data_IF_775384371018
#
_entry.id   IF_775384371018
#
_cell.length_a   1.000
_cell.length_b   1.000
_cell.length_c   1.000
_cell.angle_alpha   90.00
_cell.angle_beta   90.00
_cell.angle_gamma   90.00
#
_symmetry.space_group_name_H-M   'P 1'
#
loop_
_entity.id
_entity.type
_entity.pdbx_description
1 polymer ?
#
# COMPACT_ATOMS: atom_id res chain seq x y z
N UNK A 1 24.71 -2.31 -7.44
CA UNK A 1 23.84 -0.83 -7.51
C UNK A 1 23.92 -0.27 -6.35
N UNK A 2 24.07 1.24 -6.13
CA UNK A 2 23.54 1.60 -4.63
C UNK A 2 22.40 2.20 -4.31
N UNK A 3 21.73 1.90 -3.85
CA UNK A 3 20.65 1.78 -3.02
C UNK A 3 20.26 3.28 -2.68
N UNK A 4 19.62 4.18 -3.29
CA UNK A 4 19.34 5.14 -2.33
C UNK A 4 18.42 5.47 -1.25
N UNK A 5 17.76 6.29 -0.29
CA UNK A 5 17.09 6.39 -0.12
C UNK A 5 16.25 7.95 -0.55
N UNK A 6 14.82 7.98 -0.80
CA UNK A 6 14.31 9.18 -1.47
C UNK A 6 13.34 9.27 -0.28
N UNK A 7 12.89 10.61 -0.63
CA UNK A 7 11.55 11.21 0.57
C UNK A 7 10.23 11.72 -0.21
N UNK A 8 9.71 10.74 0.13
CA UNK A 8 8.25 11.55 -0.72
C UNK A 8 7.21 11.84 0.09
N UNK A 9 6.52 12.91 -0.42
CA UNK A 9 5.67 13.65 0.51
C UNK A 9 4.38 13.46 -0.05
N UNK A 10 3.19 13.48 1.09
CA UNK A 10 1.92 13.29 0.70
C UNK A 10 1.34 14.37 1.56
N UNK A 11 0.33 15.13 0.72
CA UNK A 11 -0.60 15.82 1.51
C UNK A 11 -1.77 14.58 2.17
N UNK A 12 -1.78 14.89 3.53
CA UNK A 12 -2.64 13.99 4.29
C UNK A 12 -3.50 14.70 5.14
N UNK A 13 -4.75 15.60 4.58
CA UNK A 13 -6.02 16.24 5.59
C UNK A 13 -6.46 15.53 6.91
N UNK A 14 -6.69 13.92 6.12
CA UNK A 14 -6.36 12.91 7.34
C UNK A 14 -6.26 13.43 8.47
N UNK A 15 -5.11 13.68 8.66
CA UNK A 15 -4.45 14.10 9.60
C UNK A 15 -3.98 15.66 10.45
N UNK A 16 -5.08 16.45 9.63
CA UNK A 16 -5.51 17.60 10.05
C UNK A 16 -5.09 18.37 8.45
N UNK A 17 -5.42 19.57 8.57
CA UNK A 17 -5.70 20.74 7.32
C UNK A 17 -3.71 21.07 7.79
N UNK A 18 -3.34 21.25 6.58
CA UNK A 18 -1.79 21.33 6.54
C UNK A 18 -0.56 20.49 6.66
N UNK A 19 -1.39 18.92 6.97
CA UNK A 19 -0.53 18.18 7.45
C UNK A 19 -0.02 17.55 6.09
N UNK A 20 1.14 16.28 5.97
CA UNK A 20 1.91 15.81 5.43
C UNK A 20 2.18 14.50 6.24
N UNK A 21 2.46 13.45 5.10
CA UNK A 21 2.94 11.99 5.20
C UNK A 21 4.06 12.24 4.17
N UNK A 22 5.13 11.91 5.21
CA UNK A 22 6.77 11.43 4.66
C UNK A 22 7.19 9.89 4.69
N UNK A 23 6.88 9.57 3.55
CA UNK A 23 7.67 7.89 3.13
C UNK A 23 9.19 8.12 2.95
N UNK A 24 10.00 7.14 3.42
CA UNK A 24 11.37 7.13 3.43
C UNK A 24 11.10 5.49 2.61
N UNK A 25 11.73 5.51 1.11
CA UNK A 25 11.66 4.04 0.50
C UNK A 25 13.10 4.36 -0.17
N UNK A 26 13.20 2.85 -0.19
CA UNK A 26 15.17 2.07 -1.37
C UNK A 26 14.70 2.81 -2.39
N UNK A 27 15.46 3.28 -3.44
CA UNK A 27 15.41 4.06 -4.71
C UNK A 27 16.65 3.61 -5.45
N UNK A 28 16.48 3.00 -6.86
CA UNK A 28 17.49 2.77 -7.77
C UNK A 28 17.03 3.32 -8.76
N UNK A 29 17.58 3.84 -9.60
CA UNK A 29 16.86 3.89 -11.48
C UNK A 29 15.19 3.87 -11.51
N UNK A 30 14.53 4.19 -11.06
CA UNK A 30 13.43 4.67 -11.40
C UNK A 30 12.29 3.95 -10.40
N UNK A 31 12.92 2.80 -9.83
CA UNK A 31 12.56 1.81 -9.29
C UNK A 31 12.39 2.01 -7.48
N UNK A 32 11.66 1.38 -7.04
CA UNK A 32 11.88 1.39 -5.38
C UNK A 32 11.26 0.63 -4.91
N UNK A 33 11.79 -0.52 -3.62
CA UNK A 33 11.64 -1.19 -2.45
C UNK A 33 10.61 -1.02 -1.98
N UNK A 34 9.22 -1.94 -1.80
CA UNK A 34 8.22 -1.77 -1.31
C UNK A 34 8.03 -2.63 -0.28
N UNK A 35 8.43 -3.47 -0.73
CA UNK A 35 8.37 -5.05 0.43
C UNK A 35 9.02 -5.15 1.40
N UNK A 36 9.21 -3.86 2.32
CA UNK A 36 9.89 -3.77 3.74
C UNK A 36 9.17 -4.14 4.97
N UNK A 37 7.82 -4.17 4.75
CA UNK A 37 6.90 -4.50 5.42
C UNK A 37 6.54 -5.99 5.44
N UNK A 38 5.92 -6.70 3.80
CA UNK A 38 6.14 -8.36 3.70
C UNK A 38 6.55 -9.11 4.18
N UNK A 39 5.76 -10.27 4.82
CA UNK A 39 6.27 -11.50 5.91
C UNK A 39 7.24 -12.26 4.58
N UNK A 40 8.35 -12.65 4.89
CA UNK A 40 9.10 -13.91 3.83
C UNK A 40 8.20 -14.98 3.66
N UNK A 41 7.11 -15.50 4.90
CA UNK A 41 6.40 -16.64 4.68
C UNK A 41 5.68 -16.22 3.16
N UNK A 42 4.99 -14.87 2.90
CA UNK A 42 4.18 -14.91 1.57
C UNK A 42 4.50 -14.75 0.60
N UNK A 43 6.40 -14.74 0.83
CA UNK A 43 7.36 -14.40 -0.49
C UNK A 43 7.44 -15.94 -1.15
N UNK A 44 7.61 -16.75 -0.43
CA UNK A 44 6.73 -18.18 -0.83
C UNK A 44 6.58 -18.97 -1.57
N UNK A 45 6.54 -18.54 -2.83
CA UNK A 45 5.59 -19.16 -4.05
C UNK A 45 6.37 -19.12 -5.44
N UNK A 46 5.81 -19.43 -6.26
CA UNK A 46 5.86 -20.01 -7.98
C UNK A 46 6.40 -18.40 -8.49
N UNK A 47 7.54 -18.40 -9.05
CA UNK A 47 8.76 -17.75 -9.26
C UNK A 47 8.01 -16.59 -9.56
N UNK A 48 7.13 -16.35 -10.22
CA UNK A 48 6.37 -14.71 -10.31
C UNK A 48 6.18 -13.86 -8.87
N UNK A 49 6.36 -14.25 -7.87
CA UNK A 49 6.32 -13.66 -6.59
C UNK A 49 7.35 -13.17 -5.92
N UNK A 50 8.67 -13.32 -6.64
CA UNK A 50 9.64 -12.98 -6.41
C UNK A 50 9.67 -11.75 -7.28
N UNK A 51 9.27 -11.21 -8.57
CA UNK A 51 8.99 -10.16 -9.37
C UNK A 51 8.18 -9.43 -8.49
N UNK A 52 7.25 -9.15 -7.12
CA UNK A 52 6.66 -8.43 -6.18
C UNK A 52 7.80 -7.60 -5.53
N UNK A 53 9.14 -8.35 -5.68
CA UNK A 53 9.93 -8.17 -4.46
C UNK A 53 11.49 -7.13 -4.35
N UNK A 54 11.47 -6.50 -6.06
CA UNK A 54 12.33 -5.97 -6.27
C UNK A 54 12.06 -4.97 -7.13
N UNK A 55 10.97 -4.29 -6.71
CA UNK A 55 10.30 -2.82 -6.75
C UNK A 55 9.41 -3.06 -7.67
N UNK A 56 8.34 -1.56 -7.48
CA UNK A 56 8.01 -1.36 -8.95
C UNK A 56 8.13 0.22 -9.29
N UNK A 57 7.78 0.70 -10.06
CA UNK A 57 8.06 1.38 -10.98
C UNK A 57 7.47 3.31 -9.47
N UNK A 58 8.47 4.23 -9.54
CA UNK A 58 8.31 4.99 -8.33
C UNK A 58 7.04 5.88 -9.03
N UNK A 59 6.74 6.04 -10.39
CA UNK A 59 5.25 6.50 -10.05
C UNK A 59 4.19 5.68 -10.37
N UNK A 60 3.96 4.36 -10.05
CA UNK A 60 3.14 3.37 -9.86
C UNK A 60 3.00 3.36 -8.45
N UNK A 61 3.67 3.07 -7.44
CA UNK A 61 3.63 3.09 -6.21
C UNK A 61 3.06 5.02 -5.36
N UNK A 62 3.15 6.30 -6.22
CA UNK A 62 3.00 7.59 -6.02
C UNK A 62 1.48 7.45 -6.37
N UNK A 63 1.59 6.97 -7.59
CA UNK A 63 -0.12 6.46 -7.65
C UNK A 63 -0.93 6.33 -6.64
N UNK A 64 -0.60 5.22 -6.34
CA UNK A 64 -1.24 4.05 -5.34
C UNK A 64 -1.60 5.22 -4.27
N UNK A 65 -0.27 5.41 -3.52
CA UNK A 65 -0.50 6.33 -2.22
C UNK A 65 -1.65 7.27 -2.41
N UNK A 66 -1.32 8.04 -3.44
CA UNK A 66 -2.40 9.48 -4.06
C UNK A 66 -3.56 8.96 -3.76
N UNK A 67 -4.09 7.88 -4.30
CA UNK A 67 -5.23 7.27 -4.71
C UNK A 67 -6.15 6.96 -3.26
N UNK A 68 -5.13 5.86 -2.68
CA UNK A 68 -5.89 5.60 -1.07
C UNK A 68 -5.90 6.80 -0.25
N UNK A 69 -5.15 7.82 -0.18
CA UNK A 69 -5.11 9.12 0.55
C UNK A 69 -6.34 9.35 0.06
N UNK A 70 -6.31 9.73 -1.02
CA UNK A 70 -7.86 10.18 -1.44
C UNK A 70 -9.09 10.34 -0.77
N UNK A 71 -9.24 8.49 -1.28
CA UNK A 71 -10.32 7.98 -0.91
C UNK A 71 -10.29 7.98 0.49
N UNK A 72 -9.10 8.08 1.62
CA UNK A 72 -9.19 7.86 3.26
C UNK A 72 -9.16 9.33 3.67
N UNK A 73 -9.72 10.15 2.39
CA UNK A 73 -9.87 11.63 2.91
C UNK A 73 -10.89 11.71 3.14
N UNK A 74 -11.55 11.40 1.80
CA UNK A 74 -13.23 11.33 1.57
C UNK A 74 -14.14 10.54 2.32
N UNK A 75 -13.26 9.25 3.20
CA UNK A 75 -14.32 8.47 4.05
C UNK A 75 -13.92 9.32 5.61
N UNK A 76 -13.16 9.79 6.18
CA UNK A 76 -12.36 10.68 7.18
C UNK A 76 -13.74 11.07 8.04
N UNK A 77 -14.38 11.62 7.29
CA UNK A 77 -15.76 12.75 7.89
C UNK A 77 -16.90 11.54 8.79
N UNK A 78 -16.47 10.42 8.51
CA UNK A 78 -17.46 9.98 8.90
C UNK A 78 -17.08 8.09 9.31
N UNK A 79 -15.46 8.26 10.01
CA UNK A 79 -14.90 7.42 10.52
C UNK A 79 -13.81 7.40 11.18
N UNK A 80 -13.23 6.61 12.17
CA UNK A 80 -11.93 6.53 12.60
C UNK A 80 -10.35 6.89 11.69
N UNK A 81 -9.44 7.37 11.89
CA UNK A 81 -8.72 7.12 10.71
C UNK A 81 -8.14 5.67 10.49
N UNK A 82 -7.97 4.68 11.19
CA UNK A 82 -7.83 3.62 10.61
C UNK A 82 -8.81 2.78 9.85
N UNK A 83 -10.18 3.13 9.63
CA UNK A 83 -11.34 2.51 9.00
C UNK A 83 -10.92 3.60 7.79
N UNK A 84 -10.60 4.79 7.53
CA UNK A 84 -10.44 5.37 6.72
C UNK A 84 -9.50 5.16 5.98
N UNK A 85 -8.03 4.97 6.19
CA UNK A 85 -7.45 4.15 5.68
C UNK A 85 -7.62 2.87 4.95
N UNK A 86 -7.99 1.64 5.68
CA UNK A 86 -9.06 0.71 5.18
C UNK A 86 -9.96 0.70 3.69
N UNK A 87 -10.68 1.71 4.18
CA UNK A 87 -11.66 2.48 2.77
C UNK A 87 -10.65 3.40 1.40
N UNK A 88 -9.84 3.72 2.23
CA UNK A 88 -8.69 3.97 1.53
C UNK A 88 -7.73 2.88 0.25
N UNK A 89 -7.46 1.79 1.33
CA UNK A 89 -6.91 0.26 0.53
C UNK A 89 -7.87 -0.53 -0.05
N UNK A 90 -9.32 -0.31 0.60
CA UNK A 90 -10.12 -1.08 -0.28
C UNK A 90 -10.71 -0.43 -2.27
N UNK A 91 -10.85 0.49 -2.06
CA UNK A 91 -11.13 1.35 -2.96
C UNK A 91 -9.73 1.77 -3.98
N UNK A 92 -8.77 1.78 -3.63
CA UNK A 92 -7.63 1.56 -4.74
C UNK A 92 -7.44 0.24 -5.62
N UNK A 93 -7.66 -0.92 -4.40
CA UNK A 93 -8.05 -2.15 -4.90
C UNK A 93 -8.85 -2.87 -5.87
N UNK A 94 -10.09 -1.93 -5.40
CA UNK A 94 -11.60 -1.89 -6.06
C UNK A 94 -11.68 -1.43 -7.90
N UNK A 95 -11.08 -0.44 -7.64
CA UNK A 95 -10.16 0.86 -8.90
C UNK A 95 -9.17 -0.11 -10.01
N UNK A 96 -8.78 -0.80 -9.24
CA UNK A 96 -7.69 -1.58 -9.97
C UNK A 96 -8.11 -2.25 -10.59
N UNK A 97 -9.26 -3.60 -9.98
CA UNK A 97 -10.27 -4.32 -10.52
C UNK A 97 -10.92 -4.42 -11.30
N UNK A 98 -11.65 -2.98 -10.85
CA UNK A 98 -12.84 -2.28 -12.25
C UNK A 98 -12.20 -2.09 -13.32
N UNK A 99 -10.88 -2.28 -13.60
CA UNK A 99 -10.38 -1.85 -14.87
C UNK A 99 -9.29 -3.59 -15.71
N UNK A 100 -9.55 -4.42 -14.37
CA UNK A 100 -8.77 -5.71 -15.00
C UNK A 100 -9.76 -6.84 -14.64
N UNK A 101 -9.53 -8.14 -15.74
CA UNK A 101 -10.62 -9.06 -15.61
C UNK A 101 -10.29 -10.15 -14.09
N UNK A 102 -9.17 -10.05 -13.83
CA UNK A 102 -8.89 -10.11 -12.44
C UNK A 102 -7.69 -9.74 -12.15
N UNK A 103 -7.44 -10.02 -10.73
CA UNK A 103 -6.32 -9.33 -10.08
C UNK A 103 -5.04 -10.78 -9.70
N UNK A 104 -4.23 -10.36 -9.69
CA UNK A 104 -3.10 -11.13 -9.38
C UNK A 104 -2.69 -11.05 -7.63
N UNK A 105 -2.29 -12.17 -7.36
CA UNK A 105 -1.36 -11.68 -6.13
C UNK A 105 -0.61 -10.50 -5.73
N UNK A 106 0.09 -10.51 -6.86
CA UNK A 106 1.07 -9.25 -6.94
C UNK A 106 0.37 -8.18 -6.92
N UNK A 107 -0.50 -7.83 -7.62
CA UNK A 107 -1.17 -7.00 -7.75
C UNK A 107 -1.89 -6.50 -6.34
N UNK A 108 -2.33 -7.85 -5.74
CA UNK A 108 -3.01 -7.24 -4.12
C UNK A 108 -1.70 -6.92 -3.37
N UNK A 109 -0.43 -7.26 -3.67
CA UNK A 109 0.66 -7.23 -2.67
C UNK A 109 1.10 -5.56 -2.75
N UNK A 110 0.93 -5.09 -3.83
CA UNK A 110 1.48 -3.74 -4.60
C UNK A 110 0.71 -2.60 -3.72
N UNK A 111 -0.72 -2.61 -3.91
CA UNK A 111 -2.03 -1.86 -3.39
C UNK A 111 -1.45 -2.27 -1.65
N UNK A 112 -1.05 -3.39 -0.60
CA UNK A 112 -0.75 -2.98 0.53
C UNK A 112 0.24 -2.73 0.98
N UNK A 113 1.22 -2.95 -0.03
CA UNK A 113 2.86 -1.97 0.54
C UNK A 113 2.67 -0.88 0.36
N UNK A 114 1.78 -0.01 -0.73
CA UNK A 114 1.41 1.28 -0.24
C UNK A 114 0.87 1.50 0.47
N UNK A 115 -0.13 0.91 1.40
CA UNK A 115 -1.14 0.53 2.63
C UNK A 115 0.20 0.90 3.60
N UNK A 116 0.95 -0.30 3.62
CA UNK A 116 1.84 -0.40 4.68
C UNK A 116 2.80 0.91 4.95
N UNK A 117 3.45 1.49 4.18
CA UNK A 117 4.47 2.50 4.26
C UNK A 117 2.95 3.75 5.04
N UNK A 118 2.20 4.13 3.98
CA UNK A 118 1.13 5.05 4.73
C UNK A 118 0.59 5.25 6.23
N UNK A 119 0.39 3.69 6.84
CA UNK A 119 0.09 3.95 8.17
C UNK A 119 0.99 3.52 8.83
N UNK A 120 2.40 2.94 8.66
CA UNK A 120 3.30 3.13 9.29
C UNK A 120 4.18 4.64 9.50
N UNK A 121 4.45 5.89 8.32
CA UNK A 121 4.36 6.90 8.54
C UNK A 121 3.60 7.54 9.41
N UNK A 122 1.98 7.40 9.61
CA UNK A 122 1.07 7.27 10.39
C UNK A 122 1.30 7.35 12.14
N UNK A 123 2.13 6.64 12.55
CA UNK A 123 2.69 6.11 13.57
C UNK A 123 3.00 4.49 14.06
N UNK A 124 1.85 3.71 13.33
CA UNK A 124 1.90 2.32 13.55
C UNK A 124 3.55 1.63 13.66
N UNK A 125 3.61 0.77 14.14
CA UNK A 125 4.94 0.41 14.47
C UNK A 125 5.20 -0.49 12.79
N UNK A 126 6.61 -0.68 12.99
CA UNK A 126 7.11 -1.76 11.53
C UNK A 126 6.80 -3.00 11.99
N UNK A 127 6.84 -3.07 13.01
CA UNK A 127 6.12 -4.50 13.54
C UNK A 127 4.76 -5.06 14.06
N UNK A 128 4.06 -4.21 14.12
CA UNK A 128 2.92 -4.19 14.08
C UNK A 128 2.21 -4.11 12.98
N UNK A 129 2.40 -3.48 11.30
CA UNK A 129 1.89 -3.18 10.33
C UNK A 129 2.62 -4.96 9.73
N UNK A 130 4.05 -5.48 9.91
CA UNK A 130 4.32 -6.54 9.59
C UNK A 130 3.24 -7.84 10.12
N UNK A 131 3.01 -7.38 11.17
CA UNK A 131 2.32 -9.06 12.17
C UNK A 131 0.45 -8.55 11.58
N UNK A 132 0.19 -7.65 10.98
CA UNK A 132 -1.29 -6.66 10.83
C UNK A 132 -1.05 -7.43 8.82
N UNK A 133 0.18 -7.83 8.15
CA UNK A 133 0.14 -7.59 6.74
C UNK A 133 -1.00 -8.99 6.12
N UNK A 134 0.33 -10.26 6.75
CA UNK A 134 -1.13 -11.47 6.01
C UNK A 134 -2.50 -11.27 6.27
N UNK A 135 -3.30 -10.89 7.53
CA UNK A 135 -4.65 -10.53 7.72
C UNK A 135 -5.06 -9.26 7.06
N UNK A 136 -4.49 -8.58 6.74
CA UNK A 136 -5.34 -7.77 6.05
C UNK A 136 -4.99 -8.12 4.03
N UNK A 137 -4.38 -8.34 3.66
CA UNK A 137 -3.90 -9.24 2.80
C UNK A 137 -5.66 -10.40 2.14
N UNK A 138 -5.53 -10.85 3.45
CA UNK A 138 -6.55 -12.31 3.50
C UNK A 138 -7.82 -11.36 3.13
N UNK A 139 -8.09 -10.38 4.05
CA UNK A 139 -9.34 -9.78 4.08
C UNK A 139 -9.75 -8.88 3.50
N UNK A 140 -8.75 -8.20 2.31
CA UNK A 140 -8.85 -7.35 0.77
C UNK A 140 -9.44 -8.34 -0.16
N UNK A 141 -8.33 -9.76 -0.56
CA UNK A 141 -9.02 -10.41 -1.34
C UNK A 141 -9.90 -11.16 -0.95
N UNK A 142 -10.59 -11.50 0.29
CA UNK A 142 -11.58 -12.27 0.25
C UNK A 142 -12.84 -11.20 0.23
N UNK A 143 -13.28 -9.60 0.65
CA UNK A 143 -13.84 -8.84 0.49
C UNK A 143 -14.02 -8.23 -1.00
N UNK A 144 -13.19 -8.64 -2.07
CA UNK A 144 -12.78 -7.69 -3.32
C UNK A 144 -13.33 -9.50 -4.10
N UNK A 145 -12.82 -10.72 -3.86
CA UNK A 145 -13.69 -11.30 -4.70
C UNK A 145 -14.95 -12.04 -4.43
N UNK A 146 -15.78 -11.58 -3.19
CA UNK A 146 -16.48 -12.11 -2.47
C UNK A 146 -17.69 -10.84 -3.13
N UNK A 147 -17.37 -9.96 -4.03
CA UNK A 147 -18.55 -9.00 -4.54
C UNK A 147 -18.90 -9.64 -6.00
N UNK A 148 -18.27 -10.98 -6.42
CA UNK A 148 -18.67 -11.33 -7.36
C UNK A 148 -19.76 -12.44 -7.31
#
# INVERSE_FOLDING_TARGET
MIMETIKLNFNAPILGEGRSITLEVPYSDGIIATSRFCPMELLSGDVELLAALNGEPLEDFVKDCKLQLDFANKAYDNSSMHEAFIAGLMASVLEHKARSVSLTTKEYLLHLDAFSYLVNACGVSAVQVTRMYPKILESVIHAIESQL
#
